data_IF_588665977044
#
_entry.id   IF_588665977044
#
_cell.length_a   1.000
_cell.length_b   1.000
_cell.length_c   1.000
_cell.angle_alpha   90.00
_cell.angle_beta   90.00
_cell.angle_gamma   90.00
#
_symmetry.space_group_name_H-M   'P 1'
#
loop_
_entity.id
_entity.type
_entity.pdbx_description
1 polymer ?
#
# COMPACT_ATOMS: atom_id res chain seq x y z
N UNK A 1 -19.38 -36.31 0.43
CA UNK A 1 -17.80 -35.86 1.27
C UNK A 1 -16.83 -36.27 0.17
N UNK A 2 -15.74 -36.04 -0.50
CA UNK A 2 -15.12 -34.17 -0.32
C UNK A 2 -14.59 -33.41 -1.98
N UNK A 3 -15.44 -32.34 -1.77
CA UNK A 3 -14.93 -31.69 -2.92
C UNK A 3 -13.14 -30.81 -2.59
N UNK A 4 -12.21 -31.96 -2.82
CA UNK A 4 -10.66 -30.80 -2.26
C UNK A 4 -10.94 -30.16 -3.72
N UNK A 5 -10.84 -28.62 -3.22
CA UNK A 5 -10.59 -27.28 -4.49
C UNK A 5 -8.76 -27.52 -4.38
N UNK A 6 -8.09 -27.51 -5.26
CA UNK A 6 -6.76 -27.72 -6.08
C UNK A 6 -6.05 -26.01 -5.93
N UNK A 7 -5.60 -25.72 -4.74
CA UNK A 7 -4.67 -24.82 -4.77
C UNK A 7 -3.80 -24.80 -5.98
N UNK A 8 -3.52 -24.71 -6.91
CA UNK A 8 -2.41 -24.82 -8.32
C UNK A 8 -1.60 -23.63 -7.61
N UNK A 9 -0.51 -23.90 -7.52
CA UNK A 9 0.77 -22.85 -6.77
C UNK A 9 0.67 -21.98 -8.19
N UNK A 10 1.02 -20.94 -7.47
CA UNK A 10 0.99 -19.76 -8.45
C UNK A 10 2.10 -19.55 -9.75
N UNK A 11 1.15 -19.31 -10.74
CA UNK A 11 2.59 -19.69 -12.24
C UNK A 11 3.53 -18.75 -12.08
N UNK A 12 4.64 -18.75 -12.31
CA UNK A 12 6.07 -18.30 -11.74
C UNK A 12 5.46 -16.77 -12.32
N UNK A 13 5.15 -16.90 -13.67
CA UNK A 13 4.74 -15.07 -13.61
C UNK A 13 4.11 -14.41 -13.09
N UNK A 14 2.82 -15.01 -12.33
CA UNK A 14 2.53 -14.18 -11.35
C UNK A 14 2.98 -14.12 -10.22
N UNK A 15 3.96 -14.94 -9.69
CA UNK A 15 4.60 -14.24 -8.43
C UNK A 15 5.39 -13.28 -9.12
N UNK A 16 5.71 -13.26 -10.26
CA UNK A 16 7.15 -12.37 -10.73
C UNK A 16 6.25 -11.21 -10.84
N UNK A 17 5.25 -11.12 -11.17
CA UNK A 17 3.97 -10.15 -11.40
C UNK A 17 3.56 -9.47 -9.77
N UNK A 18 3.33 -10.34 -9.13
CA UNK A 18 3.32 -9.76 -7.48
C UNK A 18 4.16 -9.22 -6.94
N UNK A 19 5.53 -9.40 -7.19
CA UNK A 19 6.79 -8.89 -6.70
C UNK A 19 6.85 -7.21 -7.31
N UNK A 20 6.50 -7.34 -8.49
CA UNK A 20 6.24 -5.81 -9.30
C UNK A 20 5.22 -4.87 -9.12
N UNK A 21 4.38 -5.28 -8.07
CA UNK A 21 2.87 -4.66 -8.10
C UNK A 21 3.19 -4.23 -6.72
N UNK A 22 2.95 -2.97 -6.88
CA UNK A 22 2.81 -2.22 -5.37
C UNK A 22 1.04 -1.50 -5.08
N UNK A 23 0.86 -1.79 -4.18
CA UNK A 23 -0.36 -0.64 -3.50
C UNK A 23 -0.38 0.51 -3.36
N UNK A 24 -0.95 1.82 -3.50
CA UNK A 24 -1.11 2.59 -3.17
C UNK A 24 -2.66 3.06 -2.07
N UNK A 25 -2.51 3.85 -1.30
CA UNK A 25 -3.26 3.46 0.04
C UNK A 25 -3.42 4.74 0.07
N UNK A 26 -5.18 5.63 -0.41
CA UNK A 26 -5.16 7.02 0.37
C UNK A 26 -6.06 6.79 1.60
N UNK A 27 -5.92 8.05 2.14
CA UNK A 27 -6.49 8.10 3.78
C UNK A 27 -5.70 7.02 4.55
N UNK A 28 -4.80 6.94 3.98
CA UNK A 28 -3.90 5.83 5.52
C UNK A 28 -4.03 5.91 6.65
N UNK A 29 -4.02 7.31 7.00
CA UNK A 29 -4.08 7.85 8.50
C UNK A 29 -5.22 7.77 8.96
N UNK A 30 -6.57 7.24 8.15
CA UNK A 30 -8.08 7.33 8.94
C UNK A 30 -8.22 5.95 9.34
N UNK A 31 -8.91 5.12 9.85
CA UNK A 31 -9.40 4.22 10.68
C UNK A 31 -8.67 2.79 9.87
N UNK A 32 -9.85 2.65 8.66
CA UNK A 32 -10.09 1.78 7.97
C UNK A 32 -8.70 1.83 6.89
N UNK A 33 -7.92 2.84 6.47
CA UNK A 33 -6.78 2.91 5.76
C UNK A 33 -5.24 2.53 6.27
N UNK A 34 -5.86 2.90 7.14
CA UNK A 34 -4.13 2.15 8.43
C UNK A 34 -4.68 0.60 8.30
N UNK A 35 -5.74 0.73 8.59
CA UNK A 35 -5.62 -1.11 8.87
C UNK A 35 -5.49 -2.04 7.46
N UNK A 36 -6.33 -1.45 6.48
CA UNK A 36 -5.45 -1.97 5.43
C UNK A 36 -4.00 -1.84 5.06
N UNK A 37 -3.72 -0.70 5.06
CA UNK A 37 -2.05 -0.34 5.04
C UNK A 37 -1.33 -1.64 5.57
N UNK A 38 -1.41 -1.35 6.69
CA UNK A 38 -0.48 -2.29 7.78
C UNK A 38 -0.63 -4.06 7.42
N UNK A 39 -2.20 -3.84 7.34
CA UNK A 39 -1.86 -5.41 6.90
C UNK A 39 -1.43 -5.88 5.46
N UNK A 40 -1.56 -5.14 4.12
CA UNK A 40 -1.12 -5.44 3.16
C UNK A 40 0.84 -5.40 3.31
N UNK A 41 1.22 -4.57 4.26
CA UNK A 41 2.65 -4.76 4.73
C UNK A 41 2.99 -6.19 5.41
N UNK A 42 1.96 -6.83 6.30
CA UNK A 42 2.13 -7.80 6.99
C UNK A 42 2.10 -8.93 6.69
N UNK A 43 1.60 -8.79 4.71
CA UNK A 43 1.72 -9.59 3.88
C UNK A 43 2.72 -9.91 2.74
N UNK A 44 3.46 -8.78 3.34
CA UNK A 44 5.07 -8.98 2.38
C UNK A 44 4.77 -7.79 0.85
N UNK A 45 3.45 -7.15 0.83
CA UNK A 45 3.53 -6.62 0.06
C UNK A 45 4.40 -5.48 0.41
N UNK A 46 4.45 -4.67 -1.03
CA UNK A 46 4.93 -3.17 -1.21
C UNK A 46 4.19 -2.14 -1.24
N UNK A 47 4.09 -1.30 -0.40
CA UNK A 47 2.89 -0.34 0.05
C UNK A 47 3.44 1.24 0.15
N UNK A 48 2.34 1.88 -0.43
CA UNK A 48 2.57 3.44 -0.25
C UNK A 48 1.39 3.73 0.25
N UNK A 49 1.75 4.90 1.11
CA UNK A 49 0.43 6.03 1.52
C UNK A 49 0.52 6.73 1.58
N UNK A 50 -0.83 7.99 0.55
CA UNK A 50 -0.65 8.94 0.43
C UNK A 50 -1.15 10.01 1.76
N UNK A 51 -0.74 10.95 2.11
CA UNK A 51 -0.51 11.36 3.37
C UNK A 51 -0.42 12.92 3.26
N UNK A 52 -1.34 13.43 3.82
CA UNK A 52 -1.19 15.14 3.55
C UNK A 52 0.01 15.58 4.97
N UNK A 53 0.90 16.46 4.35
CA UNK A 53 1.40 16.56 5.15
C UNK A 53 2.61 16.13 5.33
N UNK A 54 3.13 14.62 4.40
CA UNK A 54 3.83 13.49 4.51
C UNK A 54 4.13 13.18 6.15
N UNK A 55 5.58 12.66 6.23
CA UNK A 55 6.19 12.28 7.55
C UNK A 55 6.10 12.83 8.66
N UNK A 56 5.83 14.27 8.89
CA UNK A 56 5.37 15.20 9.65
C UNK A 56 4.15 15.11 10.66
N UNK A 57 3.47 13.88 10.21
CA UNK A 57 1.86 13.43 10.53
C UNK A 57 2.16 13.18 11.96
N UNK A 58 1.67 12.98 13.49
CA UNK A 58 2.10 12.53 13.90
C UNK A 58 1.11 10.87 13.91
N UNK A 59 0.32 11.08 12.91
CA UNK A 59 -0.41 9.74 12.52
C UNK A 59 0.18 8.78 11.62
N UNK A 60 1.21 9.32 11.16
CA UNK A 60 1.82 8.64 10.43
C UNK A 60 2.66 7.62 10.82
N UNK A 61 3.42 7.66 11.84
CA UNK A 61 4.38 6.94 12.79
C UNK A 61 4.11 5.63 12.38
N UNK A 62 2.53 4.94 12.82
CA UNK A 62 2.34 3.63 12.81
C UNK A 62 2.59 2.89 11.39
N UNK A 63 2.30 3.65 10.18
CA UNK A 63 2.46 3.37 9.00
C UNK A 63 3.95 3.10 8.86
N UNK A 64 4.79 4.58 8.63
CA UNK A 64 6.42 4.41 8.86
C UNK A 64 6.77 3.18 9.56
N UNK A 65 6.77 3.22 10.35
CA UNK A 65 7.09 1.68 11.78
C UNK A 65 6.72 0.32 10.69
N UNK A 66 5.86 0.26 9.97
CA UNK A 66 5.64 -0.59 9.08
C UNK A 66 6.27 -1.16 8.06
N UNK A 67 6.66 -0.06 7.55
CA UNK A 67 7.52 0.05 6.39
C UNK A 67 6.65 0.50 5.15
N UNK A 68 5.77 1.08 5.40
CA UNK A 68 4.98 1.75 4.29
C UNK A 68 5.65 2.86 3.98
N UNK A 69 6.17 3.23 2.54
CA UNK A 69 6.46 4.36 1.82
C UNK A 69 5.56 5.37 1.87
N UNK A 70 5.90 7.07 2.49
CA UNK A 70 5.13 7.77 2.61
C UNK A 70 4.92 8.75 1.32
N UNK A 71 4.10 9.09 1.04
CA UNK A 71 3.84 10.14 -0.12
C UNK A 71 3.23 11.29 0.52
N UNK A 72 3.91 12.34 0.23
CA UNK A 72 3.11 13.85 0.37
C UNK A 72 2.43 14.60 -0.50
N UNK A 73 0.94 14.43 -0.67
CA UNK A 73 0.37 14.90 -1.41
C UNK A 73 -1.23 14.72 -0.85
N UNK A 74 -2.23 15.99 -1.76
CA UNK A 74 -3.27 16.04 -1.77
C UNK A 74 -4.55 15.65 -2.52
N UNK A 75 -5.38 14.64 -2.62
CA UNK A 75 -6.55 14.59 -3.46
C UNK A 75 -7.03 16.04 -4.04
N UNK A 76 -6.97 16.39 -3.23
CA UNK A 76 -7.83 17.69 -3.52
C UNK A 76 -7.05 18.80 -3.88
N UNK A 77 -6.03 18.92 -4.49
CA UNK A 77 -4.41 19.65 -5.05
C UNK A 77 -4.47 18.90 -5.98
N UNK A 78 -4.34 19.52 -7.42
CA UNK A 78 -3.82 18.81 -8.84
C UNK A 78 -2.50 19.94 -8.90
N UNK A 79 -0.97 19.30 -8.54
CA UNK A 79 0.32 20.00 -9.01
C UNK A 79 0.44 18.90 -10.65
N UNK A 80 0.28 19.72 -11.43
CA UNK A 80 0.68 19.46 -12.63
C UNK A 80 2.29 19.19 -12.60
N UNK A 81 2.52 17.82 -13.85
CA UNK A 81 3.60 17.30 -13.40
C UNK A 81 4.46 18.70 -14.04
N UNK A 82 5.92 18.64 -13.24
CA UNK A 82 6.81 19.14 -13.68
C UNK A 82 7.53 18.92 -15.25
N UNK A 83 7.70 20.02 -16.02
CA UNK A 83 7.80 19.86 -17.12
C UNK A 83 9.80 19.03 -17.62
N UNK A 84 9.73 18.45 -17.75
CA UNK A 84 11.62 17.78 -18.46
C UNK A 84 12.09 18.52 -18.92
#
# INVERSE_FOLDING_TARGET
>A
MESGQVLAAPRQDQARRRSLLMDLVVGATGLVGQQIALNLRRQGRAVRALVRGGAHQDKSSPLLSAGVELVDADLTTYLPPARA
#
